data_IF_619264789995
#
_entry.id   IF_619264789995
#
_cell.length_a   1.000
_cell.length_b   1.000
_cell.length_c   1.000
_cell.angle_alpha   90.00
_cell.angle_beta   90.00
_cell.angle_gamma   90.00
#
_symmetry.space_group_name_H-M   'P 1'
#
loop_
_entity.id
_entity.type
_entity.pdbx_description
1 polymer ?
#
# COMPACT_ATOMS: atom_id res chain seq x y z
N UNK A 1 -41.33 -30.46 9.85
CA UNK A 1 -40.43 -30.33 9.06
C UNK A 1 -39.60 -30.13 8.38
N UNK A 2 -38.21 -29.25 9.36
CA UNK A 2 -37.20 -29.56 9.76
C UNK A 2 -36.09 -29.41 8.09
N UNK A 3 -34.76 -28.56 8.21
CA UNK A 3 -33.69 -28.45 7.72
C UNK A 3 -33.68 -27.51 6.29
N UNK A 4 -33.01 -26.66 6.34
CA UNK A 4 -31.84 -25.93 7.46
C UNK A 4 -31.54 -24.55 6.92
N UNK A 5 -31.02 -23.81 7.89
CA UNK A 5 -29.84 -22.84 7.99
C UNK A 5 -28.74 -23.50 6.96
N UNK A 6 -28.23 -22.91 6.08
CA UNK A 6 -26.60 -22.70 5.60
C UNK A 6 -26.11 -21.83 5.75
N UNK A 7 -25.82 -21.20 6.99
CA UNK A 7 -24.47 -20.62 7.03
C UNK A 7 -23.41 -21.32 6.75
N UNK A 8 -23.42 -20.78 5.70
CA UNK A 8 -21.61 -21.25 4.96
C UNK A 8 -20.72 -19.69 4.98
N UNK A 9 -20.40 -19.69 6.05
CA UNK A 9 -19.55 -18.66 6.42
C UNK A 9 -18.47 -19.02 5.17
N UNK A 10 -18.20 -17.97 4.33
CA UNK A 10 -16.96 -17.95 3.28
C UNK A 10 -16.30 -16.99 3.85
N UNK A 11 -15.59 -17.32 4.43
CA UNK A 11 -14.01 -16.67 4.96
C UNK A 11 -12.99 -16.24 4.08
N UNK A 12 -13.41 -16.12 2.79
CA UNK A 12 -12.99 -15.79 1.43
C UNK A 12 -13.11 -14.64 0.48
N UNK A 13 -13.84 -14.04 1.19
CA UNK A 13 -13.56 -12.61 -0.08
C UNK A 13 -14.09 -11.16 0.83
N UNK A 14 -13.47 -10.98 1.96
CA UNK A 14 -13.15 -9.13 2.08
C UNK A 14 -11.36 -9.25 1.67
N UNK A 15 -10.69 -9.10 0.26
CA UNK A 15 -9.75 -8.57 0.24
C UNK A 15 -9.96 -6.95 0.78
N UNK A 16 -9.03 -6.15 1.82
CA UNK A 16 -9.34 -5.63 2.75
C UNK A 16 -8.19 -4.99 1.63
N UNK A 17 -9.28 -3.59 1.63
CA UNK A 17 -8.15 -2.51 0.13
C UNK A 17 -6.73 -1.96 0.87
N UNK A 18 -6.46 -2.02 1.97
CA UNK A 18 -5.51 -1.87 2.42
C UNK A 18 -4.76 -3.09 2.28
N UNK A 19 -4.96 -4.41 2.22
CA UNK A 19 -3.88 -5.26 1.75
C UNK A 19 -3.80 -5.42 0.30
N UNK A 20 -4.63 -5.10 -0.88
CA UNK A 20 -3.91 -4.46 -1.85
C UNK A 20 -3.44 -3.71 -2.43
N UNK A 21 -3.76 -2.09 -1.63
CA UNK A 21 -2.48 -1.47 -1.79
C UNK A 21 -1.13 -1.39 -1.24
N UNK A 22 -1.16 -2.48 -0.24
CA UNK A 22 0.11 -2.80 0.15
C UNK A 22 0.81 -3.56 -0.29
N UNK A 23 -0.15 -4.72 -0.99
CA UNK A 23 0.78 -5.66 -2.25
C UNK A 23 1.04 -4.84 -3.41
N UNK A 24 0.04 -3.73 -3.68
CA UNK A 24 0.80 -2.86 -5.24
C UNK A 24 1.69 -2.09 -5.18
N UNK A 25 1.98 -1.34 -3.58
CA UNK A 25 3.05 -0.34 -3.39
C UNK A 25 4.31 -1.39 -3.24
N UNK A 26 4.06 -2.81 -2.87
CA UNK A 26 5.61 -3.16 -2.96
C UNK A 26 5.44 -3.94 -4.04
N UNK A 27 5.33 -4.64 -4.92
CA UNK A 27 5.55 -5.57 -6.10
C UNK A 27 5.46 -4.50 -7.59
N UNK A 28 4.92 -3.41 -7.12
CA UNK A 28 4.74 -2.67 -8.65
C UNK A 28 6.55 -2.23 -8.99
N UNK A 29 6.80 -2.65 -10.41
CA UNK A 29 8.28 -1.72 -10.57
C UNK A 29 8.15 -0.50 -11.35
N UNK A 30 7.08 0.33 -11.10
CA UNK A 30 6.96 1.91 -11.63
C UNK A 30 7.13 2.54 -9.96
N UNK A 31 7.72 3.72 -9.97
CA UNK A 31 7.59 4.51 -8.88
C UNK A 31 6.50 5.32 -8.63
N UNK A 32 5.87 4.69 -8.06
CA UNK A 32 4.55 5.11 -7.24
C UNK A 32 4.73 6.26 -5.78
N UNK A 33 4.04 7.10 -6.08
CA UNK A 33 3.93 8.12 -4.51
C UNK A 33 3.21 8.72 -4.74
N UNK A 34 2.89 9.36 -3.16
CA UNK A 34 1.50 10.02 -2.58
C UNK A 34 2.30 11.20 -2.12
N UNK A 35 1.57 12.21 -2.34
CA UNK A 35 2.31 13.76 -1.79
C UNK A 35 0.91 14.25 -0.74
N UNK A 36 1.33 15.54 -0.02
CA UNK A 36 -0.04 16.18 0.48
C UNK A 36 0.22 17.43 -0.37
N UNK A 37 -0.62 18.52 -0.09
CA UNK A 37 -0.34 19.75 -0.68
C UNK A 37 0.73 20.76 -0.73
N UNK A 38 1.69 20.39 0.47
CA UNK A 38 2.57 20.59 0.81
C UNK A 38 4.52 19.97 -0.10
N UNK A 39 4.04 19.15 -0.76
CA UNK A 39 4.73 18.50 -1.21
C UNK A 39 5.55 17.03 -0.56
N UNK A 40 4.83 17.15 0.48
CA UNK A 40 5.85 16.22 1.48
C UNK A 40 5.32 14.78 0.77
N UNK A 41 6.35 13.86 0.92
CA UNK A 41 5.57 12.42 0.59
C UNK A 41 4.87 11.89 2.06
N UNK A 42 3.87 11.61 1.45
CA UNK A 42 2.53 10.10 2.18
C UNK A 42 3.12 9.11 2.36
N UNK A 43 3.38 8.62 1.03
CA UNK A 43 3.57 7.10 1.11
C UNK A 43 4.45 6.82 -0.45
N UNK A 44 5.52 5.85 -0.42
CA UNK A 44 5.88 5.61 -2.02
C UNK A 44 5.70 4.08 -1.87
N UNK A 45 6.24 3.95 -3.23
CA UNK A 45 6.26 2.51 -3.15
C UNK A 45 7.72 1.93 -3.23
N UNK A 46 7.73 0.76 -3.23
CA UNK A 46 9.27 0.14 -2.94
C UNK A 46 10.00 0.65 -3.94
N UNK A 47 9.92 0.66 -4.82
CA UNK A 47 10.56 0.68 -6.46
C UNK A 47 11.07 2.08 -6.05
N UNK A 48 10.06 3.23 -5.69
CA UNK A 48 10.40 4.51 -5.75
C UNK A 48 11.48 4.50 -4.30
N UNK A 49 11.73 3.86 -2.93
CA UNK A 49 12.50 4.22 -2.23
C UNK A 49 13.74 3.55 -2.68
N UNK A 50 13.71 2.75 -3.18
CA UNK A 50 14.92 1.32 -3.94
C UNK A 50 15.36 2.95 -5.04
N UNK A 51 15.21 3.01 -5.80
CA UNK A 51 15.79 4.25 -6.83
C UNK A 51 16.11 5.90 -5.91
N UNK A 52 15.62 5.59 -4.69
CA UNK A 52 15.87 6.88 -4.41
C UNK A 52 17.55 6.36 -3.03
N UNK A 53 17.34 5.47 -3.45
CA UNK A 53 18.70 4.66 -1.84
C UNK A 53 17.86 4.69 -0.97
N UNK A 54 16.84 3.98 -0.36
CA UNK A 54 16.08 4.12 0.79
C UNK A 54 15.79 3.08 1.57
N UNK A 55 16.49 2.58 2.50
CA UNK A 55 16.32 1.46 2.94
C UNK A 55 14.68 0.51 2.92
N UNK A 56 13.58 1.56 3.34
CA UNK A 56 12.35 1.58 3.21
C UNK A 56 11.70 2.39 2.58
N UNK A 57 10.57 2.41 2.45
CA UNK A 57 9.49 3.17 1.97
C UNK A 57 9.03 4.03 3.05
N UNK A 58 8.94 4.22 4.20
CA UNK A 58 8.56 5.18 5.33
C UNK A 58 9.82 5.75 5.81
N UNK A 59 11.16 5.35 5.43
CA UNK A 59 12.02 6.97 5.80
C UNK A 59 11.77 7.63 4.41
N UNK A 60 11.12 7.97 3.63
CA UNK A 60 10.58 9.47 2.94
C UNK A 60 9.41 9.55 3.41
N UNK A 61 8.52 9.02 4.15
CA UNK A 61 7.18 9.81 4.96
C UNK A 61 7.81 11.23 5.38
N UNK A 62 7.20 12.12 5.01
CA UNK A 62 7.15 13.49 5.66
C UNK A 62 8.85 14.26 4.97
N UNK A 63 9.18 13.86 4.27
CA UNK A 63 10.13 14.17 3.28
C UNK A 63 9.49 15.07 1.93
N UNK A 64 10.69 15.96 1.34
CA UNK A 64 10.32 16.52 0.16
C UNK A 64 11.25 16.26 -0.72
N UNK A 65 11.05 16.00 -2.24
CA UNK A 65 11.91 15.66 -3.39
C UNK A 65 13.50 16.55 -2.85
N UNK A 66 13.52 17.73 -2.37
CA UNK A 66 14.62 18.12 -2.32
C UNK A 66 15.71 17.64 -0.88
N UNK A 67 15.29 16.52 -0.26
CA UNK A 67 15.90 15.95 1.43
C UNK A 67 16.46 14.66 0.39
N UNK A 68 16.68 15.00 -1.08
CA UNK A 68 16.96 13.64 -1.85
C UNK A 68 18.06 14.00 -3.00
#
# INVERSE_FOLDING_TARGET
MVRGKKDFGDAEELIDESKLLRAFMDYMPDSVYFKDASSHFIMVSKAHAERMGLKSPDEARGKTDFDF
#
